data_IF_836113616749
#
_entry.id   IF_836113616749
#
_cell.length_a   1.000
_cell.length_b   1.000
_cell.length_c   1.000
_cell.angle_alpha   90.00
_cell.angle_beta   90.00
_cell.angle_gamma   90.00
#
_symmetry.space_group_name_H-M   'P 1'
#
loop_
_entity.id
_entity.type
_entity.pdbx_description
1 polymer ?
#
# COMPACT_ATOMS: atom_id res chain seq x y z
N UNK A 1 0.49 3.96 5.71
CA UNK A 1 0.31 3.36 7.24
C UNK A 1 0.23 3.52 8.44
N UNK A 2 1.80 3.22 8.51
CA UNK A 2 2.84 4.18 10.08
C UNK A 2 2.52 5.71 10.12
N UNK A 3 2.78 6.59 8.96
CA UNK A 3 2.49 8.04 8.88
C UNK A 3 1.25 7.93 9.64
N UNK A 4 -0.04 7.66 9.45
CA UNK A 4 -1.16 7.93 9.39
C UNK A 4 -1.83 7.91 10.97
N UNK A 5 -1.13 6.62 11.44
CA UNK A 5 -1.31 6.20 12.62
C UNK A 5 -0.87 7.30 13.48
N UNK A 6 0.38 7.94 13.53
CA UNK A 6 1.12 8.60 14.38
C UNK A 6 0.75 10.30 14.17
N UNK A 7 0.60 10.30 13.12
CA UNK A 7 -0.22 11.74 12.75
C UNK A 7 -1.61 12.20 12.80
N UNK A 8 -2.16 11.64 12.80
CA UNK A 8 -3.76 11.55 12.10
C UNK A 8 -3.79 12.69 11.46
N UNK A 9 -3.21 12.68 10.30
CA UNK A 9 -3.69 13.96 9.52
C UNK A 9 -4.55 13.59 8.43
N UNK A 10 -5.78 14.61 8.29
CA UNK A 10 -6.88 14.42 7.31
C UNK A 10 -6.47 15.52 6.12
N UNK A 11 -7.66 15.11 5.57
CA UNK A 11 -7.20 16.30 3.96
C UNK A 11 -6.49 15.28 3.12
N UNK A 12 -6.30 16.42 2.23
CA UNK A 12 -5.57 16.18 0.98
C UNK A 12 -3.73 15.62 1.34
N UNK A 13 -3.46 14.96 0.71
CA UNK A 13 -2.15 14.14 0.78
C UNK A 13 -1.15 14.35 -0.58
N UNK A 14 -0.83 14.86 -0.93
CA UNK A 14 0.42 15.25 -2.08
C UNK A 14 1.19 14.65 -1.77
N UNK A 15 1.77 13.18 -2.32
CA UNK A 15 2.84 12.24 -2.34
C UNK A 15 4.27 12.91 -2.07
N UNK A 16 4.48 14.06 -2.93
CA UNK A 16 5.73 15.12 -3.10
C UNK A 16 5.10 15.70 -1.28
N UNK A 17 4.21 16.23 -0.39
CA UNK A 17 4.49 16.84 1.05
C UNK A 17 4.51 15.46 1.63
N UNK A 18 4.58 14.18 1.47
CA UNK A 18 4.96 13.21 2.58
C UNK A 18 5.96 13.01 2.08
N UNK A 19 6.87 13.20 1.23
CA UNK A 19 8.46 12.90 0.77
C UNK A 19 9.18 13.62 1.96
N UNK A 20 9.18 14.90 2.17
CA UNK A 20 9.71 15.65 3.24
C UNK A 20 10.41 14.82 4.07
N UNK A 21 10.13 13.77 4.65
CA UNK A 21 10.04 12.95 5.62
C UNK A 21 10.54 11.25 5.32
N UNK A 22 11.68 11.55 4.31
CA UNK A 22 12.67 10.76 3.66
C UNK A 22 12.89 9.28 4.57
N UNK A 23 13.23 9.82 6.00
CA UNK A 23 13.09 7.78 6.54
C UNK A 23 12.20 6.56 6.65
N UNK A 24 10.91 7.37 6.34
CA UNK A 24 9.58 6.39 5.77
C UNK A 24 9.85 6.24 4.31
N UNK A 25 10.30 6.53 3.51
CA UNK A 25 10.11 6.23 2.06
C UNK A 25 11.27 5.41 1.15
N UNK A 26 11.80 4.72 2.14
CA UNK A 26 12.77 3.94 1.82
C UNK A 26 12.21 2.25 1.10
N UNK A 27 11.55 2.14 2.07
CA UNK A 27 10.86 0.72 1.99
C UNK A 27 9.60 0.69 1.36
N UNK A 28 8.61 1.93 0.97
CA UNK A 28 7.31 1.93 0.60
C UNK A 28 7.46 2.15 -1.00
N UNK A 29 8.48 3.17 -1.38
CA UNK A 29 8.31 3.52 -2.09
C UNK A 29 9.38 2.90 -3.50
N UNK A 30 10.57 2.19 -3.07
CA UNK A 30 11.14 1.96 -3.80
C UNK A 30 11.20 0.53 -4.23
N UNK A 31 10.32 -0.28 -3.75
CA UNK A 31 9.72 -1.79 -4.27
C UNK A 31 8.39 -1.40 -4.73
N UNK A 32 7.22 -0.59 -4.40
CA UNK A 32 5.95 -0.52 -4.66
C UNK A 32 5.44 0.48 -6.15
N UNK A 33 6.15 1.57 -6.07
CA UNK A 33 6.05 2.77 -6.99
C UNK A 33 7.01 2.25 -8.27
N UNK A 34 7.77 1.69 -8.04
CA UNK A 34 9.12 1.08 -9.56
C UNK A 34 8.14 0.45 -10.13
N UNK A 35 7.45 -0.52 -9.42
CA UNK A 35 7.05 -1.32 -10.57
C UNK A 35 5.60 -1.37 -10.96
N UNK A 36 4.90 0.18 -10.51
CA UNK A 36 3.56 0.34 -11.06
C UNK A 36 3.45 1.38 -11.98
N UNK A 37 4.51 1.33 -12.09
CA UNK A 37 4.12 2.65 -13.43
C UNK A 37 3.75 4.22 -12.77
N UNK A 38 3.68 4.47 -11.78
CA UNK A 38 3.10 5.42 -10.81
C UNK A 38 3.97 6.58 -11.10
N UNK A 39 3.84 7.52 -11.58
CA UNK A 39 4.77 8.94 -11.56
C UNK A 39 4.57 9.62 -10.54
N UNK A 40 3.25 9.80 -10.31
CA UNK A 40 2.73 10.87 -8.85
C UNK A 40 1.23 10.66 -8.40
N UNK A 41 0.78 10.58 -6.77
CA UNK A 41 0.08 9.89 -6.20
C UNK A 41 -0.40 11.14 -5.27
N UNK A 42 -2.04 11.52 -5.30
CA UNK A 42 -2.42 11.99 -4.32
C UNK A 42 -3.55 11.47 -3.19
N UNK A 43 -2.74 11.33 -2.02
CA UNK A 43 -4.14 10.80 -1.10
C UNK A 43 -5.24 11.83 -0.41
N UNK A 44 -6.63 11.15 -0.28
CA UNK A 44 -7.52 11.94 0.59
C UNK A 44 -7.47 11.08 1.61
N UNK A 45 -7.67 11.73 2.76
CA UNK A 45 -7.55 10.74 4.01
C UNK A 45 -8.76 11.51 4.70
N UNK A 46 -9.71 10.86 4.80
CA UNK A 46 -11.22 10.45 5.83
C UNK A 46 -11.13 10.17 7.04
N UNK A 47 -11.61 10.56 8.20
CA UNK A 47 -11.81 9.71 9.27
C UNK A 47 -12.86 9.20 9.21
N UNK A 48 -12.83 7.64 9.40
CA UNK A 48 -13.93 6.58 9.61
C UNK A 48 -14.15 5.95 11.01
N UNK A 49 -14.13 6.96 12.05
CA UNK A 49 -14.36 6.71 13.63
C UNK A 49 -13.13 5.37 13.82
N UNK A 50 -13.20 6.13 15.09
CA UNK A 50 -12.21 5.17 16.64
C UNK A 50 -10.51 5.32 15.66
N UNK A 51 -9.92 4.37 15.62
CA UNK A 51 -8.46 4.32 14.69
C UNK A 51 -8.49 3.74 13.69
N UNK A 52 -10.01 4.31 12.81
CA UNK A 52 -9.51 4.15 10.96
C UNK A 52 -9.83 5.25 10.37
N UNK A 53 -9.35 4.88 9.02
CA UNK A 53 -9.75 6.54 8.25
C UNK A 53 -9.99 6.08 6.40
N UNK A 54 -10.72 6.15 5.69
CA UNK A 54 -10.71 5.67 4.39
C UNK A 54 -9.75 6.41 3.68
N UNK A 55 -8.55 5.75 3.34
CA UNK A 55 -7.83 6.66 2.03
C UNK A 55 -7.97 6.01 0.79
N UNK A 56 -8.51 7.28 0.28
CA UNK A 56 -8.48 7.16 -1.19
C UNK A 56 -7.16 7.78 -2.07
N UNK A 57 -6.67 7.16 -3.07
CA UNK A 57 -5.50 7.76 -3.98
C UNK A 57 -6.23 7.73 -5.52
N UNK A 58 -5.65 8.68 -6.01
CA UNK A 58 -6.08 9.11 -7.23
C UNK A 58 -4.11 9.35 -7.82
N UNK A 59 -3.62 8.06 -8.65
CA UNK A 59 -2.81 8.42 -9.30
C UNK A 59 -2.46 8.89 -10.68
N UNK A 60 -0.92 8.94 -11.07
CA UNK A 60 -1.04 9.55 -12.28
C UNK A 60 0.33 8.60 -13.11
N UNK A 61 0.14 8.12 -14.01
CA UNK A 61 1.44 7.73 -14.82
C UNK A 61 2.31 8.16 -15.41
N UNK A 62 1.77 9.90 -16.35
CA UNK A 62 2.61 10.16 -16.91
C UNK A 62 3.17 11.49 -16.66
N UNK A 63 2.37 12.30 -15.73
CA UNK A 63 2.30 13.62 -15.44
C UNK A 63 1.85 13.65 -13.87
N UNK A 64 2.87 14.68 -13.07
CA UNK A 64 2.61 15.12 -11.71
C UNK A 64 1.23 15.96 -11.61
N UNK A 65 1.15 15.73 -10.65
CA UNK A 65 -0.16 16.70 -9.96
C UNK A 65 0.69 18.00 -9.85
N UNK A 66 -0.15 19.55 -10.42
CA UNK A 66 -0.24 20.81 -10.06
C UNK A 66 -0.89 21.25 -8.96
N UNK A 67 -0.14 22.06 -8.92
CA UNK A 67 -1.05 22.72 -7.51
C UNK A 67 -1.74 23.33 -7.48
N UNK A 68 -2.56 23.91 -8.80
CA UNK A 68 -3.91 24.10 -9.00
C UNK A 68 -4.65 23.00 -8.88
N UNK A 69 -4.39 22.16 -8.98
CA UNK A 69 -5.12 20.62 -9.26
C UNK A 69 -5.30 20.36 -7.77
N UNK A 70 -3.97 20.49 -6.93
CA UNK A 70 -3.88 19.80 -5.34
C UNK A 70 -5.33 21.32 -4.69
N UNK A 71 -4.80 22.24 -5.13
CA UNK A 71 -5.40 23.61 -4.68
C UNK A 71 -7.28 23.05 -5.20
N UNK A 72 -7.21 22.91 -6.32
CA UNK A 72 -9.22 22.12 -6.09
C UNK A 72 -9.71 20.97 -5.54
N UNK A 73 -8.65 19.87 -4.98
CA UNK A 73 -8.83 18.70 -4.27
C UNK A 73 -9.28 19.30 -3.12
N UNK A 74 -8.29 20.50 -2.45
CA UNK A 74 -8.49 20.89 -1.15
C UNK A 74 -10.15 22.23 -1.29
N UNK A 75 -10.32 22.18 -2.22
CA UNK A 75 -11.56 23.69 -2.42
C UNK A 75 -13.15 22.08 -1.89
N UNK A 76 -12.38 21.02 -2.89
CA UNK A 76 -13.46 20.41 -2.51
C UNK A 76 -13.72 19.30 -1.66
N UNK A 77 -12.68 19.10 -0.49
CA UNK A 77 -12.46 18.50 0.53
C UNK A 77 -13.72 18.54 0.76
N UNK A 78 -14.84 19.30 1.21
CA UNK A 78 -15.88 19.15 1.57
C UNK A 78 -17.19 18.03 1.27
N UNK A 79 -17.06 18.22 0.13
CA UNK A 79 -17.93 17.47 -1.14
C UNK A 79 -17.66 15.65 -0.61
N UNK A 80 -16.45 15.69 -0.53
CA UNK A 80 -15.47 14.55 0.08
C UNK A 80 -15.93 13.76 1.34
N UNK A 81 -15.88 14.72 2.38
CA UNK A 81 -16.34 14.46 4.12
C UNK A 81 -17.63 14.37 4.10
N UNK A 82 -18.75 15.26 3.33
CA UNK A 82 -20.28 15.23 3.25
C UNK A 82 -20.51 13.51 2.67
N UNK A 83 -19.85 13.19 1.50
CA UNK A 83 -20.39 11.88 1.20
C UNK A 83 -19.77 10.68 1.85
N UNK A 84 -18.56 10.96 2.45
CA UNK A 84 -18.44 9.80 3.28
C UNK A 84 -18.94 9.98 4.56
N UNK A 85 -19.71 11.03 4.97
CA UNK A 85 -20.64 11.53 6.27
C UNK A 85 -21.94 11.15 6.17
N UNK A 86 -21.93 10.76 4.80
CA UNK A 86 -23.49 9.83 4.20
C UNK A 86 -23.49 8.56 3.70
N UNK A 87 -22.30 8.27 3.94
CA UNK A 87 -21.81 6.41 3.87
C UNK A 87 -21.96 6.07 5.05
N UNK A 88 -21.37 6.85 5.98
CA UNK A 88 -21.46 6.34 7.70
C UNK A 88 -22.87 6.00 8.41
N UNK A 89 -23.37 7.19 7.83
CA UNK A 89 -24.77 7.01 8.35
C UNK A 89 -25.49 6.11 7.82
N UNK A 90 -25.36 6.14 6.25
CA UNK A 90 -26.24 4.77 5.50
C UNK A 90 -25.50 2.67 5.76
N UNK A 91 -24.35 3.28 6.54
CA UNK A 91 -23.59 1.48 6.77
C UNK A 91 -24.72 1.09 8.31
N UNK A 92 -25.45 0.03 8.06
CA UNK A 92 -25.97 -1.01 8.73
C UNK A 92 -25.49 -1.54 9.77
N UNK A 93 -25.91 -2.17 11.09
CA UNK A 93 -25.01 -2.51 12.11
C UNK A 93 -24.57 -3.84 12.31
N UNK A 94 -24.46 -4.10 10.93
CA UNK A 94 -24.01 -5.61 10.81
C UNK A 94 -22.56 -5.26 9.27
N UNK A 95 -22.23 -3.84 9.35
CA UNK A 95 -20.47 -3.48 8.50
C UNK A 95 -19.88 -3.79 9.46
N UNK A 96 -18.89 -4.43 8.17
CA UNK A 96 -17.76 -4.82 8.91
C UNK A 96 -16.59 -3.76 7.83
N UNK A 97 -15.94 -3.20 8.16
CA UNK A 97 -14.32 -2.54 7.55
C UNK A 97 -13.25 -3.59 7.20
N UNK A 98 -13.29 -4.82 7.55
CA UNK A 98 -12.47 -5.73 7.40
C UNK A 98 -12.71 -6.78 7.82
N UNK A 99 -12.81 -7.83 6.89
CA UNK A 99 -13.10 -9.12 7.17
C UNK A 99 -11.81 -10.16 8.03
N UNK A 100 -11.15 -9.38 8.42
CA UNK A 100 -9.68 -9.59 9.66
C UNK A 100 -10.47 -9.02 10.71
N UNK A 101 -9.76 -9.84 12.10
CA UNK A 101 -10.13 -9.65 13.17
C UNK A 101 -9.44 -8.03 13.83
N UNK A 102 -10.55 -7.88 14.42
CA UNK A 102 -9.95 -6.35 15.24
C UNK A 102 -8.75 -6.50 16.03
N UNK A 103 -7.89 -5.92 15.58
CA UNK A 103 -6.77 -5.55 16.31
C UNK A 103 -6.10 -4.66 15.89
N UNK A 104 -4.90 -4.22 16.83
CA UNK A 104 -3.55 -3.63 16.43
C UNK A 104 -3.10 -4.02 14.60
N UNK A 105 -3.03 -3.48 13.30
CA UNK A 105 -2.48 -3.72 12.68
C UNK A 105 -0.96 -4.19 12.84
N UNK A 106 -1.04 -5.20 12.76
CA UNK A 106 0.62 -5.79 13.12
C UNK A 106 1.87 -5.46 12.29
N UNK A 107 2.91 -4.84 12.93
CA UNK A 107 3.92 -4.23 11.71
C UNK A 107 4.23 -5.16 10.61
N UNK A 108 4.74 -4.95 9.55
CA UNK A 108 4.84 -4.95 8.19
C UNK A 108 5.92 -6.24 9.05
N UNK A 109 5.36 -7.49 8.22
CA UNK A 109 6.39 -8.55 8.41
C UNK A 109 7.03 -8.72 7.41
N UNK A 110 8.56 -8.72 7.87
CA UNK A 110 9.90 -8.53 7.13
C UNK A 110 10.23 -9.46 6.36
N UNK A 111 9.37 -11.05 6.46
CA UNK A 111 9.54 -12.02 5.69
C UNK A 111 7.65 -12.36 5.18
N UNK A 112 7.73 -12.16 3.82
CA UNK A 112 6.29 -12.55 3.57
C UNK A 112 6.18 -13.86 3.78
N UNK A 113 5.01 -14.83 4.87
CA UNK A 113 4.97 -16.30 5.01
C UNK A 113 4.28 -16.08 3.83
N UNK A 114 4.00 -17.22 2.83
CA UNK A 114 3.17 -17.21 1.98
C UNK A 114 2.41 -18.49 2.96
N UNK A 115 0.74 -18.05 2.59
CA UNK A 115 -0.31 -19.30 3.05
C UNK A 115 -0.32 -20.36 2.38
N UNK A 116 -0.45 -21.86 2.80
CA UNK A 116 0.32 -22.97 2.27
C UNK A 116 -1.28 -23.02 0.96
N UNK A 117 -2.00 -22.30 1.42
CA UNK A 117 -3.55 -22.14 0.43
C UNK A 117 -3.35 -21.71 -0.33
N UNK A 118 -2.64 -20.52 -0.88
CA UNK A 118 -2.68 -19.13 -2.13
C UNK A 118 -1.84 -20.24 -3.54
N UNK A 119 -0.94 -21.41 -3.44
CA UNK A 119 -0.78 -22.09 -4.44
C UNK A 119 -0.36 -24.01 -3.66
N UNK A 120 -1.82 -24.52 -3.56
CA UNK A 120 -1.47 -25.73 -3.53
C UNK A 120 -0.95 -26.50 -4.56
N UNK A 121 -0.40 -26.02 -5.38
CA UNK A 121 -0.10 -26.59 -6.40
C UNK A 121 1.83 -26.55 -6.78
N UNK A 122 2.47 -25.74 -6.11
CA UNK A 122 3.68 -25.34 -5.97
C UNK A 122 4.21 -26.50 -5.47
N UNK A 123 5.54 -27.14 -5.97
CA UNK A 123 6.39 -27.80 -4.92
C UNK A 123 7.05 -26.97 -4.01
N UNK A 124 7.75 -28.03 -2.65
CA UNK A 124 8.16 -27.02 -1.93
C UNK A 124 9.76 -26.06 -2.66
N UNK A 125 9.98 -26.70 -3.48
CA UNK A 125 11.02 -25.51 -4.17
C UNK A 125 10.74 -24.16 -4.78
N UNK A 126 9.65 -24.50 -5.88
CA UNK A 126 8.73 -23.39 -6.01
C UNK A 126 8.56 -22.39 -5.08
N UNK A 127 8.07 -22.74 -3.91
CA UNK A 127 7.32 -22.02 -3.01
C UNK A 127 8.51 -21.23 -2.75
N UNK A 128 9.88 -22.11 -1.91
CA UNK A 128 11.16 -21.07 -1.76
C UNK A 128 11.87 -20.31 -2.49
N UNK A 129 11.39 -20.50 -4.19
CA UNK A 129 11.65 -19.55 -5.00
C UNK A 129 11.18 -18.21 -4.92
N UNK A 130 9.45 -18.79 -4.91
CA UNK A 130 8.28 -17.27 -4.73
C UNK A 130 8.67 -16.76 -3.26
N UNK A 131 8.99 -17.28 -2.32
CA UNK A 131 9.29 -16.51 -1.18
C UNK A 131 10.55 -15.84 -1.40
N UNK A 132 11.55 -15.94 -1.83
CA UNK A 132 12.59 -15.16 -1.99
C UNK A 132 12.59 -13.99 -3.35
N UNK A 133 11.45 -13.99 -3.74
CA UNK A 133 11.38 -13.28 -4.83
C UNK A 133 10.24 -12.53 -4.12
N UNK A 134 9.40 -12.75 -3.50
CA UNK A 134 8.31 -11.62 -2.75
C UNK A 134 8.99 -11.00 -1.79
N UNK A 135 10.39 -11.36 -1.19
CA UNK A 135 11.46 -10.83 -0.41
C UNK A 135 12.19 -9.64 -0.83
N UNK A 136 12.25 -9.91 -2.20
CA UNK A 136 13.28 -8.79 -3.08
C UNK A 136 14.38 -9.06 -3.29
N UNK A 137 14.94 -10.74 -3.37
CA UNK A 137 16.41 -10.88 -3.62
C UNK A 137 16.29 -11.40 -4.96
N UNK A 138 18.04 -10.22 -5.56
CA UNK A 138 17.72 -10.54 -6.91
C UNK A 138 17.90 -12.18 -7.54
N UNK A 139 17.44 -12.11 -8.90
CA UNK A 139 17.66 -13.50 -9.46
C UNK A 139 18.56 -13.99 -9.42
N UNK A 140 19.58 -13.65 -9.78
CA UNK A 140 21.49 -13.87 -9.44
C UNK A 140 21.60 -14.82 -8.00
N UNK A 141 20.91 -13.98 -6.77
CA UNK A 141 21.21 -14.66 -5.52
C UNK A 141 20.35 -15.62 -5.03
N UNK A 142 19.39 -15.54 -5.64
CA UNK A 142 18.43 -16.77 -5.44
C UNK A 142 19.09 -17.72 -6.27
N UNK A 143 19.44 -17.69 -7.16
CA UNK A 143 20.32 -18.60 -8.07
C UNK A 143 21.23 -19.58 -7.38
N UNK A 144 22.54 -18.65 -6.46
CA UNK A 144 23.36 -18.72 -5.49
C UNK A 144 22.72 -19.97 -4.62
N UNK A 145 21.87 -19.09 -3.56
CA UNK A 145 21.27 -19.45 -2.43
C UNK A 145 20.47 -21.18 -3.16
N UNK A 146 19.64 -21.19 -3.97
CA UNK A 146 19.03 -22.44 -4.17
C UNK A 146 20.30 -23.23 -5.20
N UNK A 147 21.10 -23.17 -5.12
CA UNK A 147 22.31 -23.64 -6.29
C UNK A 147 22.04 -24.03 -7.55
N UNK A 148 21.00 -23.07 -7.90
CA UNK A 148 20.22 -23.90 -9.14
C UNK A 148 20.69 -22.27 -10.40
N UNK A 149 20.61 -22.45 -11.43
CA UNK A 149 21.44 -21.59 -13.25
C UNK A 149 20.19 -20.68 -13.04
N UNK A 150 20.55 -19.23 -12.93
CA UNK A 150 19.81 -17.94 -13.08
C UNK A 150 18.66 -18.47 -14.38
N UNK A 151 18.86 -18.87 -15.36
CA UNK A 151 17.83 -19.61 -16.37
C UNK A 151 16.71 -20.51 -15.36
N UNK A 152 16.90 -21.16 -14.70
CA UNK A 152 16.43 -22.15 -13.63
C UNK A 152 15.57 -21.11 -12.79
N UNK A 153 16.01 -20.00 -12.61
CA UNK A 153 14.97 -19.15 -11.35
C UNK A 153 13.72 -18.56 -12.37
N UNK A 154 14.24 -18.38 -13.13
CA UNK A 154 12.94 -17.82 -14.77
C UNK A 154 11.97 -18.62 -15.23
N UNK A 155 12.17 -20.00 -15.32
CA UNK A 155 11.74 -20.51 -15.94
C UNK A 155 10.39 -21.36 -14.90
#
# INVERSE_FOLDING_TARGET
YASWRRERRLGIMPLKRLADDEAKRGQYIAGFLAQSEICDEVGIMLADGGDWCLGIFLDRSTTSFKDSEIALLDERLPVFEALHALDIKARGTKFSRTSAPTGPGASPRQEPTIPASLWPELSLRERELVQLILAGHPTANIAERLGITVGTVKN
#
